data_IF_846405903530
#
_entry.id   IF_846405903530
#
_cell.length_a   1.000
_cell.length_b   1.000
_cell.length_c   1.000
_cell.angle_alpha   90.00
_cell.angle_beta   90.00
_cell.angle_gamma   90.00
#
_symmetry.space_group_name_H-M   'P 1'
#
loop_
_entity.id
_entity.type
_entity.pdbx_description
1 polymer ?
#
# COMPACT_ATOMS: atom_id res chain seq x y z
N UNK A 1 62.48 -23.50 -13.41
CA UNK A 1 62.58 -23.22 -12.10
C UNK A 1 60.80 -22.33 -12.26
N UNK A 2 59.89 -23.36 -12.41
CA UNK A 2 58.35 -22.90 -12.71
C UNK A 2 57.19 -21.97 -11.37
N UNK A 3 58.06 -21.28 -10.86
CA UNK A 3 57.40 -20.87 -9.57
C UNK A 3 56.32 -20.22 -10.01
N UNK A 4 55.82 -19.10 -11.37
CA UNK A 4 54.53 -18.05 -11.18
C UNK A 4 53.62 -19.23 -11.56
N UNK A 5 53.42 -20.17 -12.14
CA UNK A 5 52.08 -21.08 -12.17
C UNK A 5 51.44 -21.71 -11.15
N UNK A 6 52.00 -21.70 -10.09
CA UNK A 6 51.54 -22.42 -8.76
C UNK A 6 50.59 -20.83 -7.91
N UNK A 7 51.34 -20.15 -7.80
CA UNK A 7 50.83 -19.10 -7.06
C UNK A 7 49.39 -18.78 -8.12
N UNK A 8 49.48 -18.54 -9.32
CA UNK A 8 47.41 -18.20 -10.08
C UNK A 8 46.74 -19.69 -9.68
N UNK A 9 47.10 -20.57 -9.75
CA UNK A 9 46.18 -22.10 -9.11
C UNK A 9 45.92 -21.48 -8.06
N UNK A 10 46.26 -21.25 -6.69
CA UNK A 10 45.86 -20.67 -5.53
C UNK A 10 45.11 -19.48 -5.43
N UNK A 11 45.08 -18.68 -6.33
CA UNK A 11 44.26 -17.77 -6.43
C UNK A 11 43.03 -17.57 -6.80
N UNK A 12 42.81 -18.63 -7.75
CA UNK A 12 41.96 -19.09 -8.51
C UNK A 12 41.18 -19.96 -7.84
N UNK A 13 41.53 -21.25 -6.92
CA UNK A 13 41.02 -22.10 -5.96
C UNK A 13 39.89 -20.92 -4.86
N UNK A 14 41.04 -20.46 -4.44
CA UNK A 14 40.68 -19.16 -3.05
C UNK A 14 39.35 -18.67 -3.94
N UNK A 15 39.45 -17.92 -5.17
CA UNK A 15 37.87 -17.32 -5.51
C UNK A 15 37.13 -18.23 -5.93
N UNK A 16 37.59 -19.47 -6.17
CA UNK A 16 36.33 -20.52 -6.64
C UNK A 16 35.29 -20.72 -4.88
N UNK A 17 36.34 -20.42 -4.27
CA UNK A 17 35.88 -21.33 -2.91
C UNK A 17 34.82 -20.07 -2.24
N UNK A 18 35.30 -18.75 -2.40
CA UNK A 18 34.45 -17.57 -1.96
C UNK A 18 33.41 -17.43 -3.32
N UNK A 19 33.46 -18.32 -4.07
CA UNK A 19 32.47 -17.63 -5.11
C UNK A 19 31.15 -18.90 -4.59
N UNK A 20 31.51 -20.33 -4.48
CA UNK A 20 30.76 -21.15 -3.91
C UNK A 20 30.37 -20.84 -2.71
N UNK A 21 30.87 -20.12 -1.84
CA UNK A 21 30.71 -20.16 -0.27
C UNK A 21 29.11 -19.06 -0.38
N UNK A 22 29.33 -18.40 -1.56
CA UNK A 22 28.33 -17.62 -2.05
C UNK A 22 27.11 -18.39 -2.52
N UNK A 23 27.38 -19.40 -3.24
CA UNK A 23 26.54 -20.06 -3.88
C UNK A 23 26.01 -21.09 -2.76
N UNK A 24 26.72 -21.10 -2.04
CA UNK A 24 26.55 -22.79 -0.77
C UNK A 24 25.98 -21.66 0.50
N UNK A 25 25.56 -20.58 0.80
CA UNK A 25 24.91 -19.79 1.35
C UNK A 25 23.54 -19.59 0.72
N UNK A 26 22.71 -20.29 -0.01
CA UNK A 26 21.34 -19.38 -0.04
C UNK A 26 21.10 -19.24 1.20
N UNK A 27 21.04 -17.68 1.91
CA UNK A 27 20.56 -17.57 3.31
C UNK A 27 19.05 -18.11 2.95
N UNK A 28 19.04 -19.12 4.03
CA UNK A 28 17.29 -19.69 3.98
C UNK A 28 16.43 -19.49 3.32
N UNK A 29 16.71 -20.38 2.00
CA UNK A 29 15.95 -20.77 0.85
C UNK A 29 14.33 -21.23 2.35
N UNK A 30 13.34 -20.44 2.65
CA UNK A 30 12.60 -20.62 3.13
C UNK A 30 11.48 -20.66 1.97
N UNK A 31 11.45 -21.66 0.99
CA UNK A 31 11.04 -21.87 0.14
C UNK A 31 10.24 -23.16 0.81
N UNK A 32 9.33 -22.76 1.60
CA UNK A 32 8.10 -23.60 2.26
C UNK A 32 6.94 -22.32 1.90
N UNK A 33 6.09 -22.34 1.41
CA UNK A 33 5.61 -21.92 0.48
C UNK A 33 5.06 -20.33 1.53
N UNK A 34 5.52 -19.32 0.91
CA UNK A 34 4.74 -18.23 1.62
C UNK A 34 3.59 -18.47 2.05
N UNK A 35 3.94 -18.31 3.15
CA UNK A 35 2.62 -18.42 4.39
C UNK A 35 0.96 -17.25 3.43
N UNK A 36 0.27 -18.02 3.23
CA UNK A 36 -0.92 -16.95 2.15
C UNK A 36 -1.50 -16.09 3.24
N UNK A 37 -1.29 -16.55 4.45
CA UNK A 37 -1.76 -15.68 5.25
C UNK A 37 -1.04 -14.27 6.13
N UNK A 38 -0.12 -14.55 5.47
CA UNK A 38 1.14 -13.32 5.19
C UNK A 38 0.21 -12.84 4.19
N UNK A 39 0.33 -13.17 3.10
CA UNK A 39 0.02 -12.17 1.67
C UNK A 39 -1.02 -11.42 2.10
N UNK A 40 -1.86 -11.98 2.28
CA UNK A 40 -3.55 -11.57 3.10
C UNK A 40 -3.04 -10.21 3.93
N UNK A 41 -2.25 -10.66 4.83
CA UNK A 41 -2.17 -9.53 6.12
C UNK A 41 -1.35 -8.12 5.57
N UNK A 42 -0.63 -8.93 4.52
CA UNK A 42 0.04 -7.33 4.13
C UNK A 42 -0.46 -7.04 3.45
N UNK A 43 -1.53 -7.75 2.65
CA UNK A 43 -3.06 -6.55 1.74
C UNK A 43 -3.60 -5.99 2.66
N UNK A 44 -3.97 -5.98 4.10
CA UNK A 44 -5.30 -6.45 5.17
C UNK A 44 -3.97 -4.56 5.57
N UNK A 45 -2.97 -4.62 5.94
CA UNK A 45 -2.25 -3.18 6.09
C UNK A 45 -2.75 -2.08 5.37
N UNK A 46 -3.09 -2.32 4.21
CA UNK A 46 -3.41 -1.17 3.42
C UNK A 46 -4.44 -0.79 3.13
N UNK A 47 -5.88 -1.57 3.63
CA UNK A 47 -6.85 -1.56 3.51
C UNK A 47 -7.95 -0.21 4.21
N UNK A 48 -6.95 0.25 4.18
CA UNK A 48 -7.65 2.65 4.33
C UNK A 48 -7.72 3.00 2.90
N UNK A 49 -8.62 3.12 2.97
CA UNK A 49 -8.66 3.77 1.51
C UNK A 49 -8.59 5.53 1.45
N UNK A 50 -8.23 5.89 2.76
CA UNK A 50 -7.35 6.87 2.54
C UNK A 50 -6.19 7.37 2.22
N UNK A 51 -5.55 6.03 3.24
CA UNK A 51 -4.09 5.81 2.96
C UNK A 51 -3.66 5.36 1.27
N UNK A 52 -4.74 4.43 0.73
CA UNK A 52 -4.20 3.49 -0.18
C UNK A 52 -4.87 5.08 -1.94
N UNK A 53 -5.52 6.30 -1.43
CA UNK A 53 -5.82 7.37 -2.45
C UNK A 53 -4.41 8.18 -2.33
N UNK A 54 -3.44 8.17 -1.26
CA UNK A 54 -2.65 9.10 -0.78
C UNK A 54 -1.24 8.54 -1.73
N UNK A 55 -0.82 6.77 -1.06
CA UNK A 55 -0.17 6.15 -1.66
C UNK A 55 -0.08 6.53 -3.73
N UNK A 56 -1.13 6.16 -4.17
CA UNK A 56 -1.47 6.63 -5.17
C UNK A 56 -1.36 7.66 -6.11
N UNK A 57 -0.88 8.73 -5.23
CA UNK A 57 -0.98 10.07 -5.87
C UNK A 57 -0.14 10.59 -6.87
N UNK A 58 1.06 9.72 -7.38
CA UNK A 58 1.63 10.03 -8.57
C UNK A 58 1.82 8.86 -9.42
N UNK A 59 1.71 9.07 -10.73
CA UNK A 59 1.79 7.64 -12.11
C UNK A 59 3.04 6.81 -11.57
N UNK A 60 4.51 7.03 -10.79
CA UNK A 60 5.36 6.56 -10.51
C UNK A 60 4.59 6.10 -9.24
N UNK A 61 3.96 6.04 -8.14
CA UNK A 61 3.55 5.74 -7.25
C UNK A 61 2.26 4.10 -7.42
N UNK A 62 1.74 4.59 -8.44
CA UNK A 62 0.38 4.20 -9.07
C UNK A 62 1.24 2.40 -9.67
N UNK A 63 2.43 2.83 -10.17
CA UNK A 63 3.03 1.85 -11.39
C UNK A 63 3.90 0.57 -9.57
N UNK A 64 4.03 1.08 -8.85
CA UNK A 64 4.50 0.79 -7.42
C UNK A 64 3.64 -0.10 -6.89
N UNK A 65 2.60 0.53 -6.52
CA UNK A 65 1.44 -0.07 -6.09
C UNK A 65 0.92 -1.24 -6.76
N UNK A 66 0.74 -1.03 -8.10
CA UNK A 66 0.33 -2.27 -8.97
C UNK A 66 1.15 -2.93 -9.04
N UNK A 67 2.64 -2.98 -9.01
CA UNK A 67 3.11 -4.30 -9.18
C UNK A 67 3.78 -4.64 -7.67
N UNK A 68 2.98 -4.23 -6.64
CA UNK A 68 3.33 -5.04 -5.27
C UNK A 68 1.68 -5.79 -5.40
N UNK A 69 0.76 -5.30 -5.38
CA UNK A 69 -0.87 -5.91 -5.91
C UNK A 69 -0.21 -7.00 -6.42
N UNK A 70 0.32 -7.13 -7.27
CA UNK A 70 0.23 -8.16 -8.50
C UNK A 70 0.91 -9.02 -7.68
N UNK A 71 2.06 -8.98 -7.24
CA UNK A 71 2.62 -9.61 -6.59
C UNK A 71 1.66 -10.44 -5.14
N UNK A 72 1.40 -9.91 -4.72
CA UNK A 72 0.25 -10.34 -3.44
C UNK A 72 -0.68 -10.87 -3.96
N UNK A 73 -1.45 -10.65 -4.77
CA UNK A 73 -2.48 -11.63 -5.65
C UNK A 73 -2.15 -12.65 -6.42
N UNK A 74 -0.85 -12.88 -7.16
CA UNK A 74 -0.05 -13.75 -7.43
C UNK A 74 -0.31 -14.84 -6.38
N UNK A 75 0.75 -14.38 -5.32
CA UNK A 75 0.61 -15.32 -3.69
C UNK A 75 -0.28 -15.93 -3.36
N UNK A 76 -1.78 -15.42 -3.48
CA UNK A 76 -2.76 -15.90 -2.74
C UNK A 76 -2.81 -17.05 -3.45
N UNK A 77 -3.09 -16.54 -5.01
CA UNK A 77 -3.94 -17.51 -6.41
C UNK A 77 -2.76 -18.99 -6.35
N UNK A 78 -1.52 -18.75 -6.00
CA UNK A 78 -0.72 -19.72 -5.99
C UNK A 78 -0.57 -20.93 -4.34
N UNK A 79 -1.29 -20.03 -3.44
CA UNK A 79 -1.00 -20.54 -1.91
C UNK A 79 -2.61 -20.96 -1.55
N UNK A 80 -3.69 -20.61 -2.15
CA UNK A 80 -5.11 -20.52 -1.09
C UNK A 80 -5.62 -21.92 -0.92
N UNK A 81 -5.14 -22.88 -1.94
CA UNK A 81 -5.26 -24.24 -1.21
C UNK A 81 -4.86 -24.49 -0.24
N UNK A 82 -4.25 -24.07 0.63
CA UNK A 82 -3.33 -24.08 1.88
C UNK A 82 -4.49 -23.53 3.12
N UNK A 83 -5.47 -22.82 2.76
CA UNK A 83 -6.65 -22.37 3.60
C UNK A 83 -7.72 -23.40 3.60
N UNK A 84 -8.23 -23.50 4.54
CA UNK A 84 -9.59 -24.05 4.96
C UNK A 84 -10.55 -22.82 3.95
N UNK A 85 -11.75 -23.57 3.55
CA UNK A 85 -12.81 -22.27 2.79
C UNK A 85 -13.10 -21.67 3.53
N UNK A 86 -13.71 -21.43 4.51
CA UNK A 86 -14.15 -20.51 5.62
C UNK A 86 -13.11 -19.45 5.91
N UNK A 87 -11.55 -19.63 6.26
CA UNK A 87 -10.60 -18.89 7.00
C UNK A 87 -10.30 -18.19 5.54
N UNK A 88 -10.54 -18.73 3.68
CA UNK A 88 -10.16 -18.12 2.51
C UNK A 88 -11.23 -16.92 2.35
N UNK A 89 -12.13 -17.10 2.61
CA UNK A 89 -13.53 -16.47 2.04
C UNK A 89 -13.52 -15.45 3.33
N UNK A 90 -13.32 -15.78 4.67
CA UNK A 90 -12.82 -14.60 5.77
C UNK A 90 -11.91 -13.32 5.13
N UNK A 91 -10.51 -14.13 4.59
CA UNK A 91 -9.59 -13.37 4.36
C UNK A 91 -10.24 -12.41 3.29
N UNK A 92 -10.59 -13.16 2.30
CA UNK A 92 -11.46 -12.58 0.67
C UNK A 92 -12.37 -11.16 1.39
N UNK A 93 -12.84 -11.52 2.18
CA UNK A 93 -13.69 -10.73 2.93
C UNK A 93 -13.43 -9.28 3.27
N UNK A 94 -11.98 -9.41 3.80
CA UNK A 94 -11.20 -8.27 4.05
C UNK A 94 -10.62 -7.59 3.26
N UNK A 95 -10.12 -8.77 2.45
CA UNK A 95 -9.43 -7.80 1.23
C UNK A 95 -10.42 -7.48 0.64
N UNK A 96 -11.10 -7.43 0.23
CA UNK A 96 -12.36 -6.80 -0.67
C UNK A 96 -12.49 -5.35 -1.03
N UNK A 97 -12.00 -4.81 -0.28
CA UNK A 97 -12.44 -3.44 -0.31
C UNK A 97 -10.66 -2.76 -1.44
N UNK A 98 -9.68 -3.13 -1.15
CA UNK A 98 -8.33 -2.59 -1.97
C UNK A 98 -7.96 -3.39 -3.15
N UNK A 99 -8.83 -5.33 -3.18
CA UNK A 99 -8.58 -5.89 -4.27
C UNK A 99 -9.91 -4.76 -4.86
N UNK A 100 -10.57 -4.44 -4.99
CA UNK A 100 -11.50 -3.40 -5.91
C UNK A 100 -10.68 -1.88 -6.23
N UNK A 101 -10.11 -1.20 -5.49
CA UNK A 101 -9.33 -0.08 -5.73
C UNK A 101 -8.50 -0.87 -6.61
N UNK A 102 -7.60 -1.81 -6.43
CA UNK A 102 -6.65 -2.34 -7.41
C UNK A 102 -7.68 -2.65 -8.63
N UNK A 103 -8.14 -3.02 -9.30
CA UNK A 103 -8.96 -3.21 -10.42
C UNK A 103 -9.44 -1.97 -11.16
N UNK A 104 -9.35 -0.41 -10.49
CA UNK A 104 -9.69 0.26 -10.83
C UNK A 104 -8.66 1.24 -11.48
N UNK A 105 -7.80 1.10 -10.44
CA UNK A 105 -6.33 1.96 -10.41
C UNK A 105 -5.13 1.46 -11.57
N UNK A 106 -4.90 0.13 -11.57
CA UNK A 106 -4.02 -0.92 -12.31
C UNK A 106 -4.43 -1.58 -13.53
N UNK A 107 -5.82 -1.94 -13.71
CA UNK A 107 -5.70 -2.75 -15.39
C UNK A 107 -5.67 -1.50 -16.10
N UNK A 108 -4.78 -1.84 -17.75
CA UNK A 108 -4.53 -0.48 -18.42
C UNK A 108 -5.84 -0.77 -18.90
N UNK A 109 -6.11 0.21 -19.75
CA UNK A 109 -7.07 0.64 -21.03
C UNK A 109 -8.30 1.09 -20.01
N UNK A 110 -8.63 0.82 -18.87
CA UNK A 110 -10.10 1.30 -18.78
C UNK A 110 -9.77 2.74 -18.77
N UNK A 111 -11.17 3.68 -18.97
CA UNK A 111 -11.10 5.16 -19.04
C UNK A 111 -10.92 5.48 -17.51
N UNK A 112 -11.61 4.88 -16.37
CA UNK A 112 -10.94 5.25 -15.09
C UNK A 112 -9.54 5.46 -14.54
N UNK A 113 -9.23 4.13 -14.79
CA UNK A 113 -7.38 4.22 -14.78
C UNK A 113 -6.51 6.01 -14.88
N UNK A 114 -6.68 5.96 -16.97
CA UNK A 114 -6.31 6.99 -17.34
C UNK A 114 -6.69 8.20 -16.69
N UNK A 115 -8.21 8.47 -16.00
CA UNK A 115 -8.24 9.64 -15.70
C UNK A 115 -7.92 9.66 -14.38
N UNK A 116 -7.75 8.81 -13.63
CA UNK A 116 -7.00 8.63 -12.61
C UNK A 116 -5.84 9.12 -12.06
N UNK A 117 -5.12 8.44 -12.96
CA UNK A 117 -3.36 9.24 -13.68
C UNK A 117 -3.13 10.44 -13.82
N UNK A 118 -4.47 11.06 -14.36
CA UNK A 118 -4.43 12.61 -15.33
C UNK A 118 -4.31 13.33 -14.02
N UNK A 119 -5.51 12.83 -12.95
CA UNK A 119 -5.30 13.48 -11.10
C UNK A 119 -4.85 13.54 -10.03
N UNK A 120 -4.09 12.14 -10.53
CA UNK A 120 -3.68 11.31 -9.25
C UNK A 120 -2.08 12.77 -8.60
N UNK A 121 -1.37 13.46 -9.44
CA UNK A 121 -0.90 14.33 -8.96
C UNK A 121 -1.74 15.20 -7.87
N UNK A 122 -2.73 15.83 -8.57
CA UNK A 122 -3.36 16.24 -7.74
C UNK A 122 -4.07 16.24 -6.36
N UNK A 123 -4.19 15.02 -6.01
CA UNK A 123 -4.51 14.54 -5.06
C UNK A 123 -3.31 14.39 -3.96
N UNK A 124 -2.21 14.17 -4.47
CA UNK A 124 -1.21 13.95 -3.29
C UNK A 124 -0.69 15.81 -2.75
N UNK A 125 -1.20 17.09 -3.46
CA UNK A 125 -2.02 18.14 -2.86
C UNK A 125 -2.43 18.83 -1.94
N UNK A 126 -3.56 17.17 -1.79
CA UNK A 126 -4.41 17.75 -1.16
C UNK A 126 -4.66 16.89 0.32
N UNK A 127 -3.44 16.36 0.37
CA UNK A 127 -3.10 14.73 1.42
C UNK A 127 -3.88 15.25 2.25
N UNK A 128 -3.51 16.69 2.87
CA UNK A 128 -3.91 17.39 4.02
C UNK A 128 -5.67 17.06 4.55
N UNK A 129 -6.08 17.55 3.42
CA UNK A 129 -7.71 17.91 3.57
C UNK A 129 -8.46 16.58 3.13
N UNK A 130 -7.68 15.40 2.56
CA UNK A 130 -8.29 13.94 2.39
C UNK A 130 -7.80 13.18 4.00
N UNK A 131 -7.00 13.34 4.46
CA UNK A 131 -6.69 13.09 5.71
C UNK A 131 -8.00 13.70 7.16
N UNK A 132 -8.30 14.98 6.62
CA UNK A 132 -9.07 15.10 7.55
C UNK A 132 -10.50 14.63 7.58
N UNK A 133 -10.91 14.04 6.38
CA UNK A 133 -12.12 13.19 6.31
C UNK A 133 -11.65 11.89 6.91
N UNK A 134 -10.92 11.36 7.44
CA UNK A 134 -10.44 10.29 7.73
C UNK A 134 -11.29 10.00 9.17
N UNK A 135 -11.27 11.91 10.43
CA UNK A 135 -11.19 12.12 11.77
C UNK A 135 -12.27 11.27 12.04
N UNK A 136 -13.32 11.10 11.11
CA UNK A 136 -14.97 10.87 11.05
C UNK A 136 -14.89 9.32 10.64
N UNK A 137 -13.92 8.52 10.09
CA UNK A 137 -14.31 7.29 10.47
C UNK A 137 -14.03 6.56 12.23
N UNK A 138 -15.23 5.59 12.06
CA UNK A 138 -15.03 4.61 13.19
C UNK A 138 -14.03 4.11 12.91
N UNK A 139 -12.92 3.96 14.26
CA UNK A 139 -11.74 2.96 14.14
C UNK A 139 -12.46 1.33 13.83
N UNK A 140 -11.88 1.31 12.54
CA UNK A 140 -13.08 -0.23 11.73
C UNK A 140 -12.40 -1.89 12.18
N UNK A 141 -12.31 -1.71 13.42
CA UNK A 141 -12.15 -2.77 13.81
C UNK A 141 -13.37 -4.22 13.35
N UNK A 142 -13.14 -5.31 12.68
CA UNK A 142 -13.75 -6.03 12.04
C UNK A 142 -15.64 -6.06 12.20
N UNK A 143 -15.88 -5.63 13.63
CA UNK A 143 -17.06 -6.16 13.25
C UNK A 143 -18.06 -6.19 12.38
N UNK A 144 -19.07 -7.24 12.14
CA UNK A 144 -20.03 -6.93 11.26
C UNK A 144 -20.97 -5.44 10.99
N UNK A 145 -20.35 -5.47 9.91
CA UNK A 145 -21.15 -4.29 9.59
C UNK A 145 -22.41 -4.32 9.23
N UNK A 146 -23.81 -5.91 9.49
CA UNK A 146 -24.63 -5.84 8.93
C UNK A 146 -26.10 -4.95 9.75
N UNK A 147 -25.50 -4.27 10.63
CA UNK A 147 -26.39 -3.55 11.91
C UNK A 147 -26.31 -2.12 12.17
N UNK A 148 -24.91 -1.89 11.95
CA UNK A 148 -24.61 -0.55 12.59
C UNK A 148 -24.90 0.47 11.54
N UNK A 149 -26.03 1.26 11.51
CA UNK A 149 -26.34 2.41 11.48
C UNK A 149 -25.38 3.55 11.09
N UNK A 150 -25.11 3.70 12.36
CA UNK A 150 -23.77 5.03 12.45
C UNK A 150 -22.52 4.70 11.86
N UNK A 151 -22.18 3.48 11.42
CA UNK A 151 -20.88 3.32 10.26
C UNK A 151 -21.37 3.22 9.13
N UNK A 152 -22.70 3.16 9.29
CA UNK A 152 -23.06 3.38 7.45
C UNK A 152 -23.19 5.16 6.88
N UNK A 153 -23.88 5.69 7.89
CA UNK A 153 -23.44 7.26 7.81
C UNK A 153 -22.44 7.70 7.57
N UNK A 154 -21.25 7.10 9.00
CA UNK A 154 -19.91 7.51 8.51
C UNK A 154 -19.26 7.15 7.48
N UNK A 155 -19.50 5.71 6.89
CA UNK A 155 -19.28 5.66 5.30
C UNK A 155 -19.65 6.81 4.76
N UNK A 156 -20.97 7.22 4.47
CA UNK A 156 -21.40 7.94 3.68
C UNK A 156 -20.83 9.47 3.80
N UNK A 157 -20.53 9.89 4.95
CA UNK A 157 -20.01 11.06 5.29
C UNK A 157 -18.92 11.06 4.82
N UNK A 158 -18.26 9.71 5.23
CA UNK A 158 -16.89 10.12 4.61
C UNK A 158 -16.20 9.99 3.00
N UNK A 159 -17.18 9.08 2.48
CA UNK A 159 -17.55 9.36 0.63
C UNK A 159 -17.45 10.98 0.16
N UNK A 160 -18.67 11.27 0.89
CA UNK A 160 -19.04 12.81 0.61
C UNK A 160 -17.65 13.84 0.91
N UNK A 161 -17.26 14.04 2.02
CA UNK A 161 -16.41 15.03 2.38
C UNK A 161 -14.72 14.63 1.50
N UNK A 162 -14.23 13.38 1.13
CA UNK A 162 -13.60 13.11 0.05
C UNK A 162 -13.94 13.77 -1.14
N UNK A 163 -14.84 13.08 -1.64
CA UNK A 163 -15.59 14.02 -2.86
C UNK A 163 -15.07 15.16 -3.50
N UNK A 164 -15.99 15.77 -2.18
CA UNK A 164 -16.33 17.32 -2.19
C UNK A 164 -14.97 18.08 -1.99
N UNK A 165 -13.70 17.77 -1.05
CA UNK A 165 -12.51 18.05 -1.30
C UNK A 165 -11.84 17.88 -2.92
N UNK A 166 -11.67 16.43 -3.09
CA UNK A 166 -11.29 16.47 -4.36
C UNK A 166 -11.96 17.63 -5.52
N UNK A 167 -13.42 17.94 -5.26
CA UNK A 167 -14.13 18.61 -5.93
C UNK A 167 -13.52 20.07 -6.13
N UNK A 168 -13.16 20.18 -5.27
CA UNK A 168 -12.79 22.14 -4.40
C UNK A 168 -11.85 22.23 -5.03
N UNK A 169 -10.82 21.32 -4.96
CA UNK A 169 -9.11 21.53 -5.20
C UNK A 169 -8.35 20.92 -6.15
N UNK A 170 -8.97 19.55 -6.62
CA UNK A 170 -8.72 19.54 -8.08
C UNK A 170 -9.91 19.68 -9.53
N UNK A 171 -11.04 19.89 -8.75
CA UNK A 171 -12.17 20.17 -10.04
C UNK A 171 -12.87 19.01 -10.59
N UNK A 172 -14.07 18.88 -10.99
CA UNK A 172 -14.93 18.18 -10.93
C UNK A 172 -14.45 16.83 -11.86
N UNK A 173 -13.93 16.76 -13.20
CA UNK A 173 -13.50 15.55 -13.41
C UNK A 173 -12.35 14.75 -12.06
N UNK A 174 -12.09 14.83 -11.55
CA UNK A 174 -11.57 14.42 -10.72
C UNK A 174 -12.02 14.22 -9.46
N UNK A 175 -13.15 14.70 -9.00
CA UNK A 175 -13.91 14.38 -7.97
C UNK A 175 -15.17 13.05 -8.54
N UNK A 176 -15.53 13.04 -9.61
CA UNK A 176 -16.41 12.07 -10.55
C UNK A 176 -15.67 10.62 -10.70
N UNK A 177 -14.18 10.64 -10.79
CA UNK A 177 -13.54 10.08 -10.97
C UNK A 177 -12.95 8.84 -9.29
N UNK A 178 -12.82 9.97 -8.77
CA UNK A 178 -12.84 9.32 -6.98
C UNK A 178 -13.89 8.81 -6.41
N UNK A 179 -15.46 9.53 -6.20
CA UNK A 179 -16.50 9.44 -6.31
C UNK A 179 -17.16 7.39 -6.95
N UNK A 180 -16.39 7.21 -8.24
CA UNK A 180 -16.56 6.36 -9.37
C UNK A 180 -15.76 5.37 -8.10
N UNK A 181 -14.52 5.34 -7.72
CA UNK A 181 -13.29 4.89 -7.12
C UNK A 181 -14.44 4.11 -5.86
N UNK A 182 -14.50 5.22 -5.29
CA UNK A 182 -15.29 5.43 -4.15
C UNK A 182 -16.44 4.49 -3.67
N UNK A 183 -17.31 4.81 -4.63
CA UNK A 183 -18.62 3.79 -5.31
C UNK A 183 -18.58 2.22 -5.11
N UNK A 184 -17.35 2.05 -5.72
CA UNK A 184 -17.46 0.69 -6.13
C UNK A 184 -16.12 0.24 -5.14
N UNK A 185 -15.42 0.80 -4.13
CA UNK A 185 -14.98 0.23 -2.72
C UNK A 185 -16.07 -0.22 -1.87
N UNK A 186 -16.41 1.05 -1.62
CA UNK A 186 -17.35 1.07 -0.43
C UNK A 186 -18.91 0.18 -0.46
N UNK A 187 -18.98 -0.35 -1.86
CA UNK A 187 -20.68 -0.14 -2.64
C UNK A 187 -21.10 -1.20 -1.76
N UNK A 188 -20.55 -2.90 -2.00
CA UNK A 188 -20.70 -3.83 -0.92
C UNK A 188 -21.38 -3.39 0.83
N UNK A 189 -20.78 -2.49 1.28
CA UNK A 189 -20.90 -1.73 2.56
C UNK A 189 -22.47 -1.02 2.88
N UNK A 190 -22.16 -0.12 1.73
CA UNK A 190 -23.19 0.91 1.52
C UNK A 190 -24.42 -0.02 1.24
N UNK A 191 -24.71 -0.87 0.16
CA UNK A 191 -25.72 -2.15 -0.41
C UNK A 191 -26.53 -2.54 0.99
N UNK A 192 -25.49 -3.21 1.70
CA UNK A 192 -25.94 -4.07 3.29
C UNK A 192 -26.60 -2.74 4.08
N UNK A 193 -26.22 -1.16 3.92
CA UNK A 193 -26.74 -0.38 5.05
C UNK A 193 -28.13 -0.10 5.13
N UNK A 194 -29.10 -0.77 3.72
CA UNK A 194 -30.26 -1.17 3.74
C UNK A 194 -31.07 0.14 3.19
N UNK A 195 -32.28 0.22 2.30
CA UNK A 195 -32.91 1.00 2.15
C UNK A 195 -33.81 1.67 3.29
N UNK A 196 -33.56 1.74 4.39
CA UNK A 196 -34.24 1.95 5.52
C UNK A 196 -33.62 2.95 5.96
N UNK A 197 -32.29 3.05 6.31
CA UNK A 197 -31.30 4.01 6.95
C UNK A 197 -30.71 5.24 6.04
N UNK A 198 -31.22 5.28 4.77
CA UNK A 198 -30.69 6.38 3.89
C UNK A 198 -31.55 7.49 4.00
N UNK A 199 -32.46 7.89 5.11
CA UNK A 199 -33.08 9.50 5.31
C UNK A 199 -32.59 9.66 6.96
N UNK A 200 -32.00 9.19 7.79
CA UNK A 200 -31.35 9.35 8.83
C UNK A 200 -29.97 9.71 8.86
N UNK A 201 -29.13 9.44 8.15
CA UNK A 201 -27.81 10.47 7.85
C UNK A 201 -27.85 11.88 7.57
N UNK A 202 -28.66 12.45 7.49
CA UNK A 202 -29.46 14.02 6.90
C UNK A 202 -28.91 14.43 8.32
N UNK A 203 -27.99 15.44 8.23
CA UNK A 203 -27.29 16.77 8.91
C UNK A 203 -26.80 16.36 10.31
N UNK A 204 -25.19 16.64 10.47
CA UNK A 204 -25.20 16.55 11.94
C UNK A 204 -25.80 17.76 13.00
N UNK A 205 -26.48 18.91 12.92
CA UNK A 205 -26.75 19.76 12.93
C UNK A 205 -28.45 19.77 13.98
N UNK A 206 -28.78 18.06 14.10
CA UNK A 206 -29.57 18.03 15.42
C UNK A 206 -28.88 17.31 16.91
N UNK A 207 -27.98 17.46 16.85
CA UNK A 207 -27.56 16.81 17.94
C UNK A 207 -26.46 17.55 18.39
N UNK A 208 -26.99 19.20 18.76
CA UNK A 208 -26.26 20.05 19.10
C UNK A 208 -26.46 20.17 20.49
N UNK A 209 -26.68 19.17 20.77
CA UNK A 209 -26.98 19.55 22.95
C UNK A 209 -25.37 18.27 22.94
N UNK A 210 -24.30 17.89 22.24
CA UNK A 210 -22.92 17.14 22.92
C UNK A 210 -21.60 17.95 22.70
N UNK A 211 -21.89 19.52 22.46
CA UNK A 211 -20.57 20.14 21.94
C UNK A 211 -20.53 21.68 22.92
N UNK A 212 -21.64 21.81 24.08
CA UNK A 212 -21.63 23.38 24.95
C UNK A 212 -20.89 22.56 25.44
N UNK A 213 -19.88 21.82 25.51
CA UNK A 213 -18.73 21.92 27.38
C UNK A 213 -17.63 21.35 26.90
N UNK A 214 -17.12 22.01 26.03
CA UNK A 214 -15.61 21.85 25.82
C UNK A 214 -14.75 22.68 24.69
N UNK A 215 -14.77 23.65 25.14
CA UNK A 215 -14.48 24.86 24.74
C UNK A 215 -13.01 25.26 25.97
N UNK A 216 -12.29 24.02 26.24
CA UNK A 216 -11.24 23.75 26.94
C UNK A 216 -10.32 23.65 26.24
N UNK A 217 -9.43 24.86 25.42
CA UNK A 217 -7.74 24.60 25.45
C UNK A 217 -7.13 23.06 24.73
N UNK A 218 -7.73 23.37 23.06
CA UNK A 218 -6.86 22.36 21.75
C UNK A 218 -5.73 22.53 22.06
N UNK A 219 -4.58 22.80 23.12
CA UNK A 219 -3.22 23.08 22.45
C UNK A 219 -2.12 22.04 23.15
N UNK A 220 -3.04 20.15 22.46
CA UNK A 220 -2.23 19.08 23.43
C UNK A 220 -2.64 18.60 21.96
N UNK A 221 -3.22 18.20 20.69
CA UNK A 221 -3.56 17.38 19.71
C UNK A 221 -2.34 17.45 18.25
N UNK A 222 -1.18 18.38 18.57
CA UNK A 222 -0.40 18.68 17.63
C UNK A 222 0.66 17.86 18.20
N UNK A 223 0.63 16.99 19.38
CA UNK A 223 1.61 15.68 19.45
C UNK A 223 1.14 14.21 18.75
N UNK A 224 -0.08 13.98 18.73
CA UNK A 224 -0.28 13.03 17.70
C UNK A 224 -0.04 13.26 16.40
N UNK A 225 -0.71 14.19 15.78
CA UNK A 225 -0.35 14.19 14.77
C UNK A 225 1.13 14.37 14.23
N UNK A 226 2.19 14.61 15.17
CA UNK A 226 3.44 14.76 14.72
C UNK A 226 4.03 13.90 14.54
N UNK A 227 3.23 12.62 15.66
CA UNK A 227 3.75 11.06 15.85
C UNK A 227 3.48 10.29 14.26
N UNK A 228 2.29 10.48 14.00
CA UNK A 228 1.69 10.10 12.32
C UNK A 228 2.44 10.20 11.27
N UNK A 229 2.80 11.30 11.29
CA UNK A 229 3.66 12.33 10.13
C UNK A 229 5.37 11.71 10.36
N UNK A 230 5.72 11.58 11.63
CA UNK A 230 6.82 10.89 12.03
C UNK A 230 7.21 9.61 11.52
N UNK A 231 6.20 8.67 11.90
CA UNK A 231 6.16 7.52 11.44
C UNK A 231 6.01 7.00 10.00
N UNK A 232 5.52 7.81 8.98
CA UNK A 232 5.33 8.12 7.81
C UNK A 232 6.39 8.36 7.40
N UNK A 233 6.99 9.31 7.42
CA UNK A 233 7.88 10.33 6.73
C UNK A 233 9.80 8.77 6.98
N UNK A 234 10.02 8.06 8.35
CA UNK A 234 10.68 6.62 8.70
C UNK A 234 9.92 5.94 7.25
N UNK A 235 8.54 5.58 7.31
CA UNK A 235 8.74 4.71 5.70
C UNK A 235 9.59 5.61 4.68
N UNK A 236 9.27 6.25 4.37
CA UNK A 236 9.61 7.10 2.83
C UNK A 236 11.03 7.05 3.24
N UNK A 237 11.93 7.37 3.56
CA UNK A 237 13.53 7.20 4.02
C UNK A 237 13.59 5.65 3.96
N UNK A 238 12.52 4.91 4.85
CA UNK A 238 13.53 3.43 4.53
C UNK A 238 13.11 2.96 3.33
N UNK A 239 11.90 3.39 2.49
CA UNK A 239 12.14 2.79 0.52
C UNK A 239 13.45 3.61 0.27
N UNK A 240 13.58 4.97 0.22
CA UNK A 240 14.88 5.19 -0.36
C UNK A 240 16.14 4.83 0.29
N UNK A 241 16.44 3.89 0.88
CA UNK A 241 17.47 2.90 1.78
C UNK A 241 17.51 1.81 0.45
N UNK A 242 16.92 0.93 0.77
CA UNK A 242 16.74 -0.03 0.11
C UNK A 242 17.00 0.01 -1.26
N UNK A 243 16.83 1.01 -1.53
CA UNK A 243 16.63 1.20 -3.39
C UNK A 243 18.36 1.55 -3.76
N UNK A 244 19.35 2.01 -2.89
CA UNK A 244 20.50 2.18 -2.91
C UNK A 244 21.77 1.01 -2.57
N UNK A 245 20.94 -0.32 -2.05
CA UNK A 245 22.16 -1.44 -0.96
C UNK A 245 22.27 -2.47 -3.11
N UNK A 246 21.27 -2.25 -4.02
CA UNK A 246 21.27 -3.08 -4.92
C UNK A 246 22.50 -2.40 -6.10
N UNK A 247 23.14 -1.34 -5.45
CA UNK A 247 23.24 -0.59 -6.65
C UNK A 247 25.13 -0.63 -6.33
N UNK A 248 25.33 -1.28 -4.90
CA UNK A 248 26.80 -1.33 -4.52
C UNK A 248 27.40 -3.03 -4.83
N UNK A 249 26.31 -3.87 -5.20
CA UNK A 249 26.64 -4.94 -5.21
C UNK A 249 26.84 -5.43 -7.11
N UNK A 250 26.40 -4.66 -7.32
CA UNK A 250 26.89 -4.78 -8.77
C UNK A 250 28.05 -4.16 -9.32
N UNK A 251 28.63 -3.01 -8.71
CA UNK A 251 29.93 -2.40 -8.78
C UNK A 251 30.98 -3.49 -7.99
N UNK A 252 30.59 -4.28 -7.02
CA UNK A 252 31.90 -4.91 -6.34
C UNK A 252 31.56 -6.35 -7.94
N UNK A 253 31.04 -6.97 -8.42
CA UNK A 253 30.85 -7.99 -9.54
C UNK A 253 31.59 -7.56 -11.02
N UNK A 254 31.41 -6.25 -11.09
CA UNK A 254 32.35 -5.71 -12.07
C UNK A 254 33.65 -5.67 -12.43
N UNK A 255 34.45 -5.53 -11.23
CA UNK A 255 35.60 -5.11 -10.41
C UNK A 255 36.27 -6.01 -10.65
N UNK A 256 35.45 -7.40 -10.11
CA UNK A 256 36.25 -8.72 -10.19
C UNK A 256 36.44 -9.80 -11.41
N UNK A 257 35.36 -9.14 -12.57
CA UNK A 257 35.66 -9.27 -13.91
C UNK A 257 36.66 -8.69 -14.34
N UNK A 258 36.68 -7.33 -14.03
CA UNK A 258 38.02 -6.08 -14.51
C UNK A 258 39.36 -7.23 -14.24
N UNK A 259 39.00 -6.93 -12.97
CA UNK A 259 41.19 -7.89 -12.45
C UNK A 259 41.32 -8.96 -13.20
N UNK A 260 40.41 -9.52 -13.36
CA UNK A 260 40.17 -11.17 -14.57
C UNK A 260 40.97 -10.98 -15.71
N UNK A 261 40.21 -9.87 -16.41
CA UNK A 261 40.90 -9.73 -17.60
C UNK A 261 42.14 -9.01 -17.95
N UNK A 262 42.74 -8.29 -16.51
CA UNK A 262 43.78 -8.01 -16.82
C UNK A 262 44.75 -8.67 -16.64
N UNK A 263 44.69 -10.07 -15.57
CA UNK A 263 45.82 -11.00 -15.46
C UNK A 263 45.57 -11.83 -16.84
N UNK A 264 44.95 -12.27 -17.59
CA UNK A 264 44.92 -12.53 -18.73
C UNK A 264 45.39 -11.97 -19.91
N UNK A 265 45.35 -10.90 -19.92
CA UNK A 265 46.12 -10.28 -21.24
C UNK A 265 47.81 -9.59 -20.70
N UNK A 266 48.54 -9.99 -19.61
CA UNK A 266 49.34 -9.66 -19.05
C UNK A 266 50.40 -11.33 -19.12
#
# INVERSE_FOLDING_TARGET
MNMPVFCCWLIICACFDLCFASWKNPSSRSGVGQDVRKCFSDIEKENDITHLLLETSSPEDILIFCRRMSKLKKCIAENEHQMSVSENTECLRKTRGITIFYLNVCPPGSNITEKYKENALCLGRIEKQILSCASELPQVSYLRIQDDPKRCCALKRHRICITEAVFLYCGKEAAEVVEQILLRYFGAQLEQCGKHHIQTCSSPESDDHWLDGRREDIDTNHHHESEIWDLEERRRRKHKSSSNSSKAAVGTVLLCLIYILIIFVV
#
